data_IF_915151137005
#
_entry.id   IF_915151137005
#
_cell.length_a   1.000
_cell.length_b   1.000
_cell.length_c   1.000
_cell.angle_alpha   90.00
_cell.angle_beta   90.00
_cell.angle_gamma   90.00
#
_symmetry.space_group_name_H-M   'P 1'
#
loop_
_entity.id
_entity.type
_entity.pdbx_description
1 polymer ?
#
# COMPACT_ATOMS: atom_id res chain seq x y z
N UNK A 1 -2.96 -23.95 -3.22
CA UNK A 1 -3.17 -24.46 -4.45
C UNK A 1 -3.46 -22.40 -4.75
N UNK A 2 -3.56 -21.46 -4.54
CA UNK A 2 -3.60 -19.83 -5.14
C UNK A 2 -2.55 -19.36 -4.62
N UNK A 3 -1.33 -19.62 -4.16
CA UNK A 3 0.02 -19.34 -3.91
C UNK A 3 0.73 -20.05 -5.45
N UNK A 4 0.46 -20.83 -5.79
CA UNK A 4 1.30 -21.93 -6.51
C UNK A 4 0.36 -20.87 -7.64
N UNK A 5 -0.55 -20.68 -8.14
CA UNK A 5 -1.37 -20.04 -9.13
C UNK A 5 -1.11 -18.64 -9.32
N UNK A 6 -0.61 -18.07 -7.93
CA UNK A 6 -0.17 -16.45 -7.74
C UNK A 6 1.50 -16.15 -8.08
N UNK A 7 1.87 -17.28 -8.14
CA UNK A 7 3.39 -17.37 -8.45
C UNK A 7 4.00 -18.79 -9.65
N UNK A 8 3.43 -17.92 -10.63
CA UNK A 8 3.36 -19.09 -11.84
C UNK A 8 4.92 -18.82 -12.09
N UNK A 9 5.53 -19.78 -12.18
CA UNK A 9 6.95 -20.18 -12.69
C UNK A 9 7.77 -18.91 -12.69
N UNK A 10 8.87 -18.63 -11.61
CA UNK A 10 9.65 -17.66 -12.52
C UNK A 10 10.32 -17.75 -13.59
N UNK A 11 9.75 -17.34 -14.61
CA UNK A 11 10.10 -17.26 -16.30
C UNK A 11 11.05 -15.69 -15.64
N UNK A 12 12.50 -16.41 -16.66
CA UNK A 12 13.25 -15.27 -16.08
C UNK A 12 13.52 -14.22 -17.05
N UNK A 13 12.68 -14.02 -17.67
CA UNK A 13 11.88 -13.27 -18.70
C UNK A 13 11.64 -11.85 -18.18
N UNK A 14 11.80 -11.47 -16.82
CA UNK A 14 11.14 -10.41 -16.44
C UNK A 14 9.68 -9.62 -16.82
N UNK A 15 8.82 -10.33 -17.44
CA UNK A 15 7.79 -10.08 -17.46
C UNK A 15 6.63 -10.78 -16.47
N UNK A 16 6.14 -9.51 -15.80
CA UNK A 16 5.67 -9.46 -15.01
C UNK A 16 3.36 -9.64 -15.96
N UNK A 17 3.22 -10.49 -16.02
CA UNK A 17 1.85 -10.60 -15.91
C UNK A 17 1.03 -10.68 -14.79
N UNK A 18 0.24 -9.65 -14.94
CA UNK A 18 -0.54 -9.81 -13.90
C UNK A 18 -2.17 -10.58 -13.84
N UNK A 19 -2.11 -11.14 -15.20
CA UNK A 19 -2.85 -12.36 -15.51
C UNK A 19 -2.54 -13.48 -15.69
N UNK A 20 -3.17 -14.61 -14.48
CA UNK A 20 -3.17 -15.75 -14.69
C UNK A 20 -3.15 -16.97 -15.82
N UNK A 21 -2.15 -17.70 -16.02
CA UNK A 21 -2.99 -18.67 -17.41
C UNK A 21 -4.25 -19.10 -17.39
N UNK A 22 -4.94 -18.68 -18.98
CA UNK A 22 -6.30 -19.41 -18.81
C UNK A 22 -7.57 -17.64 -18.59
N UNK A 23 -6.30 -16.48 -18.64
CA UNK A 23 -7.09 -14.79 -18.51
C UNK A 23 -7.79 -14.79 -17.47
N UNK A 24 -7.17 -15.13 -15.94
CA UNK A 24 -8.18 -14.80 -14.60
C UNK A 24 -7.12 -13.86 -14.02
N UNK A 25 -8.29 -12.92 -13.91
CA UNK A 25 -7.70 -11.69 -13.35
C UNK A 25 -7.48 -11.74 -11.99
N UNK A 26 -6.10 -11.63 -11.18
CA UNK A 26 -6.64 -11.03 -9.66
C UNK A 26 -7.66 -10.17 -9.19
N UNK A 27 -8.52 -10.51 -8.03
CA UNK A 27 -8.85 -9.61 -7.63
C UNK A 27 -8.13 -8.55 -6.73
N UNK A 28 -8.77 -7.53 -6.86
CA UNK A 28 -7.90 -6.31 -6.12
C UNK A 28 -8.98 -5.77 -5.20
N UNK A 29 -8.14 -5.21 -4.41
CA UNK A 29 -8.20 -4.77 -3.00
C UNK A 29 -7.97 -3.17 -2.26
N UNK A 30 -8.91 -2.33 -1.86
CA UNK A 30 -8.74 -0.93 -1.79
C UNK A 30 -8.82 -1.10 -0.41
N UNK A 31 -7.50 -1.16 0.14
CA UNK A 31 -7.45 -0.76 1.94
C UNK A 31 -8.16 0.90 2.34
N UNK A 32 -7.64 1.79 1.49
CA UNK A 32 -8.18 3.29 1.88
C UNK A 32 -9.09 3.53 2.43
N UNK A 33 -10.57 2.76 1.37
CA UNK A 33 -11.50 3.51 1.20
C UNK A 33 -12.71 2.55 0.79
N UNK A 34 -13.88 2.25 1.66
CA UNK A 34 -15.12 1.51 1.10
C UNK A 34 -15.78 2.03 0.07
N UNK A 35 -16.12 1.71 -1.06
CA UNK A 35 -16.97 1.95 -2.07
C UNK A 35 -18.28 0.76 -2.67
N UNK A 36 -19.01 1.48 -2.48
CA UNK A 36 -20.49 1.01 -3.64
C UNK A 36 -20.43 1.37 -4.86
N UNK A 37 -20.86 0.27 -5.28
CA UNK A 37 -21.06 0.52 -6.81
C UNK A 37 -22.68 0.44 -7.11
N UNK A 38 -23.50 1.56 -7.48
CA UNK A 38 -24.85 1.72 -7.92
C UNK A 38 -25.05 1.80 -9.55
N UNK A 39 -24.86 0.81 -10.09
CA UNK A 39 -25.35 0.90 -11.50
C UNK A 39 -24.68 1.55 -12.15
N UNK A 40 -23.34 1.39 -11.76
CA UNK A 40 -22.24 1.76 -12.85
C UNK A 40 -21.45 3.21 -12.06
N UNK A 41 -21.98 3.76 -11.23
CA UNK A 41 -21.45 4.89 -10.19
C UNK A 41 -20.82 4.27 -9.26
N UNK A 42 -19.28 5.01 -8.86
CA UNK A 42 -18.86 4.49 -7.73
C UNK A 42 -19.12 5.56 -6.67
N UNK A 43 -19.53 4.98 -5.50
CA UNK A 43 -19.01 6.19 -4.70
C UNK A 43 -18.73 5.71 -3.04
N UNK A 44 -17.44 6.60 -2.52
CA UNK A 44 -17.07 6.33 -1.42
C UNK A 44 -17.69 6.53 -0.40
N UNK A 45 -17.79 5.51 0.23
CA UNK A 45 -19.13 5.38 1.53
C UNK A 45 -18.38 5.69 2.68
N UNK A 46 -17.09 5.36 2.86
CA UNK A 46 -16.26 5.37 4.12
C UNK A 46 -14.64 5.24 3.81
N UNK A 47 -13.79 6.29 4.41
CA UNK A 47 -12.34 6.31 4.38
C UNK A 47 -12.20 5.74 5.98
N UNK A 48 -10.68 4.59 5.56
CA UNK A 48 -10.21 3.72 6.20
C UNK A 48 -9.38 4.35 7.29
N UNK A 49 -9.00 5.36 6.99
CA UNK A 49 -8.03 6.00 7.89
C UNK A 49 -6.53 5.38 6.85
N UNK A 50 -6.55 4.51 5.98
CA UNK A 50 -5.48 3.66 5.86
C UNK A 50 -4.57 4.32 4.75
N UNK A 51 -3.21 3.94 4.51
CA UNK A 51 -2.30 4.16 3.58
C UNK A 51 -2.11 3.06 2.98
N UNK A 52 -1.14 3.16 1.83
CA UNK A 52 -0.54 1.73 0.94
C UNK A 52 0.43 2.27 0.64
N UNK A 53 2.20 2.16 1.32
CA UNK A 53 3.33 2.33 0.34
C UNK A 53 3.08 1.44 -0.51
N UNK A 54 4.06 1.21 -2.15
CA UNK A 54 4.43 0.27 -2.57
C UNK A 54 6.08 0.52 -2.96
N UNK A 55 6.66 -0.44 -2.26
CA UNK A 55 7.75 -0.79 -2.97
C UNK A 55 8.27 -1.38 -4.18
N UNK A 56 8.26 -0.87 -5.65
CA UNK A 56 8.03 -2.18 -6.27
C UNK A 56 9.47 -2.11 -7.28
N UNK A 57 9.57 -2.93 -8.67
CA UNK A 57 10.78 -3.19 -9.00
C UNK A 57 11.87 -3.95 -8.71
N UNK A 58 12.12 -4.02 -7.23
CA UNK A 58 13.22 -4.98 -6.81
C UNK A 58 13.38 -6.13 -7.78
N UNK A 59 14.75 -5.88 -7.52
CA UNK A 59 15.65 -6.93 -8.62
C UNK A 59 15.18 -8.31 -8.24
N UNK A 60 15.16 -8.83 -6.62
CA UNK A 60 15.33 -10.29 -6.75
C UNK A 60 14.25 -10.69 -5.65
N UNK A 61 13.42 -11.77 -5.27
CA UNK A 61 12.97 -12.26 -4.41
C UNK A 61 13.34 -11.81 -3.29
N UNK A 62 14.67 -12.01 -3.20
CA UNK A 62 15.12 -12.35 -1.56
C UNK A 62 15.47 -10.68 -1.21
N UNK A 63 15.53 -9.83 -2.12
CA UNK A 63 15.65 -8.28 -2.09
C UNK A 63 13.90 -7.95 -2.03
N UNK A 64 13.28 -8.62 -1.93
CA UNK A 64 11.95 -8.06 -1.54
C UNK A 64 11.60 -8.67 -0.19
N UNK A 65 11.86 -9.84 -0.08
CA UNK A 65 12.00 -10.46 1.60
C UNK A 65 12.36 -9.30 2.48
N UNK A 66 13.83 -8.92 2.15
CA UNK A 66 14.71 -8.18 3.23
C UNK A 66 13.93 -7.12 3.36
N UNK A 67 13.52 -6.00 2.24
CA UNK A 67 12.89 -5.01 2.53
C UNK A 67 11.33 -5.53 3.42
N UNK A 68 10.89 -6.33 3.20
CA UNK A 68 9.47 -6.50 4.11
C UNK A 68 9.82 -7.01 5.24
N UNK A 69 11.15 -7.40 6.15
CA UNK A 69 11.17 -7.61 7.09
C UNK A 69 11.72 -6.52 7.92
N UNK A 70 12.64 -5.25 6.87
CA UNK A 70 12.78 -4.28 7.60
C UNK A 70 11.41 -3.60 8.06
N UNK A 71 10.45 -3.69 6.98
CA UNK A 71 8.88 -2.93 7.52
C UNK A 71 8.50 -2.97 8.62
N UNK A 72 8.64 -4.43 9.20
CA UNK A 72 8.78 -4.85 10.04
C UNK A 72 9.00 -4.30 11.34
N UNK A 73 10.06 -3.36 11.40
CA UNK A 73 10.85 -3.46 12.61
C UNK A 73 10.25 -1.45 12.35
N UNK A 74 9.37 -1.28 11.66
CA UNK A 74 8.76 0.05 12.16
C UNK A 74 7.22 -0.08 13.43
N UNK A 75 7.38 0.74 13.86
CA UNK A 75 5.84 -0.22 15.20
C UNK A 75 4.57 0.70 14.28
N UNK A 76 4.82 1.08 13.11
CA UNK A 76 3.85 2.13 12.66
C UNK A 76 3.37 1.25 11.44
N UNK A 77 3.92 0.30 11.38
CA UNK A 77 3.73 -1.10 10.11
C UNK A 77 2.15 -2.02 10.69
N UNK A 78 1.16 -1.70 10.05
CA UNK A 78 -0.45 -2.28 10.13
C UNK A 78 -0.08 -3.60 9.80
N UNK A 79 0.62 -3.92 8.47
CA UNK A 79 0.70 -5.05 7.82
C UNK A 79 1.56 -5.13 6.69
N UNK A 80 2.47 -5.67 6.01
CA UNK A 80 3.02 -6.09 5.07
C UNK A 80 3.25 -7.45 4.29
N UNK A 81 3.58 -7.77 3.17
CA UNK A 81 3.61 -8.41 2.59
C UNK A 81 4.02 -8.16 0.84
N UNK A 82 4.48 -9.60 -0.11
CA UNK A 82 4.90 -9.58 -0.97
C UNK A 82 3.87 -9.54 -2.13
N UNK A 83 4.18 -8.42 -2.78
CA UNK A 83 3.34 -8.69 -4.39
C UNK A 83 3.05 -9.77 -4.93
N UNK A 84 2.29 -10.09 -5.84
CA UNK A 84 2.30 -11.32 -6.58
C UNK A 84 3.11 -11.87 -7.86
N UNK A 85 4.07 -10.83 -8.02
CA UNK A 85 5.24 -10.74 -8.68
C UNK A 85 6.93 -11.52 -7.85
N UNK A 86 5.93 -11.50 -6.69
CA UNK A 86 7.65 -11.96 -5.39
C UNK A 86 8.82 -10.97 -5.74
N UNK A 87 8.54 -9.77 -6.56
CA UNK A 87 9.17 -8.74 -6.32
C UNK A 87 9.10 -6.84 -6.01
N UNK A 88 7.90 -6.97 -5.26
CA UNK A 88 7.21 -5.95 -4.92
C UNK A 88 6.99 -6.09 -3.30
N UNK A 89 7.13 -4.73 -2.30
CA UNK A 89 6.63 -4.79 -1.34
C UNK A 89 5.53 -4.17 -0.83
N UNK A 90 3.98 -4.19 -0.23
CA UNK A 90 3.19 -3.53 0.32
C UNK A 90 3.08 -3.42 1.19
N UNK A 91 3.12 -2.32 2.17
CA UNK A 91 2.95 -1.74 3.53
C UNK A 91 1.94 -1.31 3.07
N UNK A 92 0.87 -1.55 4.44
CA UNK A 92 -0.59 -0.55 4.59
C UNK A 92 -0.07 -0.49 6.34
N UNK A 93 -0.01 1.20 6.73
CA UNK A 93 -0.06 1.82 7.49
C UNK A 93 -1.51 2.70 8.19
N UNK A 94 -1.61 2.81 9.63
CA UNK A 94 -2.54 3.69 10.05
C UNK A 94 -2.46 5.02 10.20
N UNK A 95 -2.88 5.87 9.53
CA UNK A 95 -3.09 6.92 9.89
C UNK A 95 -4.46 7.67 10.80
N UNK A 96 -3.59 9.18 11.44
CA UNK A 96 -4.69 9.74 12.63
C UNK A 96 -4.63 11.34 12.38
N UNK A 97 -5.45 12.21 12.49
CA UNK A 97 -5.00 13.66 12.95
C UNK A 97 -4.14 13.57 14.45
N UNK A 98 -3.59 14.85 14.30
CA UNK A 98 -2.97 14.75 15.65
C UNK A 98 -3.79 15.09 17.25
N UNK A 99 -4.93 15.30 17.04
CA UNK A 99 -6.26 15.32 18.22
C UNK A 99 -6.79 13.88 18.20
N UNK A 100 -6.30 12.92 17.74
CA UNK A 100 -6.47 11.52 17.74
C UNK A 100 -8.28 11.19 16.77
N UNK A 101 -8.46 12.19 15.70
CA UNK A 101 -9.51 11.98 15.13
C UNK A 101 -8.81 11.24 13.46
N UNK A 102 -10.29 11.80 12.85
CA UNK A 102 -9.97 11.65 11.09
C UNK A 102 -11.05 12.66 10.77
N UNK A 103 -10.25 12.97 9.64
CA UNK A 103 -10.57 14.14 8.84
C UNK A 103 -12.04 13.54 8.31
N UNK A 104 -13.10 14.94 8.19
CA UNK A 104 -14.23 15.32 7.29
C UNK A 104 -14.52 16.04 6.07
N UNK A 105 -15.21 15.24 5.62
CA UNK A 105 -15.03 15.99 4.03
C UNK A 105 -14.51 15.60 3.01
N UNK A 106 -14.89 15.30 1.71
CA UNK A 106 -14.06 15.02 0.84
C UNK A 106 -12.71 15.56 0.41
N UNK A 107 -12.58 17.00 0.78
CA UNK A 107 -11.29 17.67 0.64
C UNK A 107 -10.41 17.73 1.84
N UNK A 108 -10.99 17.42 3.12
CA UNK A 108 -10.06 16.91 4.16
C UNK A 108 -9.45 15.84 4.11
N UNK A 109 -10.30 14.46 3.81
CA UNK A 109 -9.77 13.34 3.45
C UNK A 109 -8.84 13.34 2.38
N UNK A 110 -8.80 13.87 1.20
CA UNK A 110 -7.61 13.74 0.43
C UNK A 110 -6.35 14.54 0.75
N UNK A 111 -6.66 15.72 0.94
CA UNK A 111 -4.98 16.49 1.62
C UNK A 111 -4.86 15.73 2.61
N UNK A 112 -5.37 15.12 4.18
CA UNK A 112 -4.96 14.10 4.77
C UNK A 112 -4.06 13.16 4.45
N UNK A 113 -4.68 12.37 3.43
CA UNK A 113 -4.33 11.23 2.83
C UNK A 113 -2.92 11.36 2.05
N UNK A 114 -2.92 12.83 1.02
CA UNK A 114 -1.62 13.16 0.48
C UNK A 114 -0.46 12.94 1.84
N UNK A 115 -0.94 13.88 2.81
CA UNK A 115 0.14 14.37 3.79
C UNK A 115 0.45 12.77 4.60
N UNK A 116 -0.27 12.10 4.85
CA UNK A 116 -0.43 10.44 5.24
C UNK A 116 0.83 9.99 5.01
N UNK A 117 0.72 9.75 3.10
CA UNK A 117 0.98 8.97 2.35
C UNK A 117 2.59 9.71 2.21
N UNK A 118 2.84 10.76 2.58
CA UNK A 118 4.53 11.75 2.15
C UNK A 118 4.99 11.06 3.66
N UNK A 119 4.47 11.11 4.54
CA UNK A 119 4.73 11.21 6.13
C UNK A 119 5.66 9.71 5.94
N UNK A 120 4.30 8.95 5.70
CA UNK A 120 4.96 7.81 5.49
C UNK A 120 5.70 7.20 4.80
N UNK A 121 5.64 7.49 3.66
CA UNK A 121 6.82 7.30 2.63
C UNK A 121 7.99 7.55 3.24
N UNK A 122 8.28 9.31 3.82
CA UNK A 122 9.53 9.46 3.91
C UNK A 122 10.21 8.51 5.44
N UNK A 123 8.97 8.25 6.26
CA UNK A 123 9.52 7.36 7.42
C UNK A 123 10.26 5.94 6.83
N UNK A 124 9.76 5.32 5.80
CA UNK A 124 10.36 4.12 5.31
C UNK A 124 11.26 4.28 4.59
N UNK A 125 11.30 5.49 3.32
CA UNK A 125 12.63 5.95 3.00
C UNK A 125 14.19 5.87 4.06
N UNK A 126 13.58 6.35 4.91
CA UNK A 126 14.70 6.62 5.53
C UNK A 126 15.25 4.99 6.63
N UNK A 127 14.05 4.05 6.74
CA UNK A 127 14.13 3.18 7.40
C UNK A 127 15.20 2.03 6.40
N UNK A 128 15.06 2.22 4.72
CA UNK A 128 15.52 1.48 3.97
C UNK A 128 16.59 2.17 3.37
N UNK A 129 16.79 3.35 3.42
CA UNK A 129 18.05 3.53 3.14
C UNK A 129 17.74 4.31 1.43
N UNK A 130 16.94 4.21 1.07
CA UNK A 130 16.56 4.32 -0.55
C UNK A 130 15.53 5.08 -0.82
N UNK A 131 15.36 5.26 -2.21
CA UNK A 131 13.76 6.79 -2.55
C UNK A 131 13.18 5.46 -2.47
N UNK A 132 11.78 5.70 -2.28
CA UNK A 132 10.55 4.56 -3.08
C UNK A 132 9.95 5.57 -3.96
N UNK A 133 9.80 5.31 -5.09
CA UNK A 133 8.92 5.78 -5.85
C UNK A 133 7.88 6.81 -5.49
N UNK A 134 7.43 7.36 -5.81
CA UNK A 134 5.97 8.58 -5.49
C UNK A 134 4.93 8.24 -6.57
N UNK A 135 4.33 7.42 -5.49
CA UNK A 135 2.58 6.93 -6.12
C UNK A 135 1.78 7.85 -5.92
N UNK A 136 1.23 8.69 -6.88
CA UNK A 136 0.03 9.37 -6.81
C UNK A 136 -1.22 8.51 -5.42
N UNK A 137 -1.36 9.11 -4.40
CA UNK A 137 -2.30 8.70 -3.21
C UNK A 137 -3.95 8.82 -3.63
N UNK A 138 -4.06 7.67 -4.47
CA UNK A 138 -5.20 8.24 -4.69
C UNK A 138 -6.05 7.34 -3.67
N UNK A 139 -7.40 7.68 -3.54
CA UNK A 139 -8.19 6.99 -2.83
C UNK A 139 -8.97 6.10 -2.79
N UNK A 140 -9.05 5.71 -4.06
CA UNK A 140 -9.53 4.69 -5.05
C UNK A 140 -8.40 3.66 -5.63
N UNK A 141 -7.44 3.84 -5.02
CA UNK A 141 -6.21 2.82 -4.98
C UNK A 141 -5.81 1.63 -4.50
N UNK A 142 -6.30 0.56 -5.70
CA UNK A 142 -6.02 -1.18 -5.37
C UNK A 142 -4.97 -1.71 -5.48
N UNK A 143 -4.70 -2.47 -4.56
CA UNK A 143 -3.72 -3.39 -4.87
C UNK A 143 -4.14 -4.66 -5.36
N UNK A 144 -3.30 -5.60 -6.14
CA UNK A 144 -3.49 -6.91 -6.84
C UNK A 144 -3.74 -7.88 -5.22
N UNK A 145 -4.65 -8.77 -5.14
CA UNK A 145 -4.30 -9.91 -4.16
C UNK A 145 -3.42 -10.59 -4.54
N UNK A 146 -2.69 -11.00 -3.48
CA UNK A 146 -1.33 -11.44 -3.53
C UNK A 146 -0.95 -12.93 -2.04
N UNK A 147 -1.37 -13.65 -2.12
CA UNK A 147 -0.71 -14.56 -1.18
C UNK A 147 0.96 -14.82 -0.60
N UNK A 148 0.67 -14.15 0.31
CA UNK A 148 2.31 -14.53 1.04
C UNK A 148 2.14 -15.14 2.51
N UNK A 149 2.88 -16.38 2.57
CA UNK A 149 2.41 -17.18 3.23
C UNK A 149 3.09 -16.39 4.55
N UNK A 150 3.98 -15.60 4.95
CA UNK A 150 4.77 -14.88 5.92
C UNK A 150 4.74 -13.36 5.76
N UNK A 151 3.37 -12.59 5.25
CA UNK A 151 2.40 -11.38 5.33
C UNK A 151 2.92 -11.26 7.08
N UNK A 152 3.07 -9.91 7.33
CA UNK A 152 3.12 -9.81 9.08
C UNK A 152 2.00 -8.79 8.89
N UNK A 153 1.26 -8.89 9.82
CA UNK A 153 0.14 -7.90 10.40
C UNK A 153 0.42 -7.62 12.01
N UNK A 154 0.18 -6.79 12.57
CA UNK A 154 0.31 -6.18 13.62
C UNK A 154 -0.95 -5.10 13.99
N UNK A 155 -2.00 -5.85 15.13
CA UNK A 155 -3.15 -5.19 15.35
C UNK A 155 -2.97 -4.03 16.43
N UNK A 156 -1.63 -3.91 17.03
CA UNK A 156 -1.14 -2.24 18.21
C UNK A 156 -0.48 -1.53 17.36
N UNK A 157 -0.33 -1.51 15.84
CA UNK A 157 0.67 -0.62 15.18
C UNK A 157 0.44 0.61 15.29
N UNK A 158 1.12 1.52 15.99
CA UNK A 158 0.71 3.18 15.80
C UNK A 158 0.52 3.69 14.69
N UNK A 159 -0.24 4.66 14.95
CA UNK A 159 -0.70 5.49 13.15
C UNK A 159 0.50 6.34 13.14
N UNK A 160 0.59 6.76 12.23
CA UNK A 160 1.05 7.98 11.71
C UNK A 160 0.27 9.30 12.25
N UNK A 161 0.69 10.07 12.12
CA UNK A 161 -0.34 11.30 12.50
C UNK A 161 0.21 12.70 11.56
N UNK A 162 -0.81 13.00 11.07
CA UNK A 162 -1.02 13.96 9.89
C UNK A 162 -1.96 14.98 10.12
N UNK A 163 -1.90 15.94 9.31
CA UNK A 163 -2.99 17.25 9.29
C UNK A 163 -3.62 17.31 8.16
N UNK A 164 -4.58 18.16 7.90
CA UNK A 164 -5.60 18.43 6.15
C UNK A 164 -4.80 19.98 5.87
N UNK A 165 -3.50 20.20 6.15
CA UNK A 165 -3.18 21.58 5.80
C UNK A 165 -2.39 21.20 4.65
N UNK A 166 -2.20 22.27 3.65
CA UNK A 166 -1.75 22.17 2.39
C UNK A 166 -0.28 22.52 2.66
N UNK A 167 0.30 21.92 2.78
CA UNK A 167 2.16 21.68 2.97
C UNK A 167 2.50 22.17 1.66
N UNK A 168 3.06 23.48 1.11
CA UNK A 168 4.11 23.23 0.04
C UNK A 168 4.66 22.28 -0.90
N UNK A 169 4.17 21.36 -1.95
CA UNK A 169 4.99 20.07 -1.91
C UNK A 169 6.25 20.47 -2.51
N UNK A 170 7.39 19.73 -2.13
CA UNK A 170 8.50 19.79 -2.39
C UNK A 170 8.48 19.42 -3.69
N UNK A 171 8.56 20.55 -4.90
CA UNK A 171 8.76 20.04 -5.91
C UNK A 171 9.64 19.30 -6.58
N UNK A 172 9.56 18.34 -7.66
CA UNK A 172 10.38 17.36 -7.91
C UNK A 172 11.98 17.73 -8.31
#
# INVERSE_FOLDING_TARGET
ELYHLMNPHRQDDGQITTELEGGIKLPRICFVADYMNRKGDWRMMAYNGLVVLEVNDLQTYEKAVEIREQAKKLPETLMCFLGGSGRSVKIVCRGELFDGGMPKGEKAIRQFHLNLYITARRAYQNQFGFEIQFLEPRLDRTVYMSADPEMWYNAEARPFYADTDNHDQPQP
#
